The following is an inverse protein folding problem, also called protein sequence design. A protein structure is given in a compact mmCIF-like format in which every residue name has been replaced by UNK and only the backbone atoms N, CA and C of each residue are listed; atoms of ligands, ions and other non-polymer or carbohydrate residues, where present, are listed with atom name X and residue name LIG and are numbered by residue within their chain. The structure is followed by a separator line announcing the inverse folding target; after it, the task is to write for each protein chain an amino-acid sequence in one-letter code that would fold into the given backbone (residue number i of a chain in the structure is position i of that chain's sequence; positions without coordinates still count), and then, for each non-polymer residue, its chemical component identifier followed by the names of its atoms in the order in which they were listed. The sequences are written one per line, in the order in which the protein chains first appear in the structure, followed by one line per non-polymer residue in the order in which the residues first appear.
data_IF_887393633290
#
_entry.id   IF_887393633290
#
_cell.length_a   1.000
_cell.length_b   1.000
_cell.length_c   1.000
_cell.angle_alpha   90.00
_cell.angle_beta   90.00
_cell.angle_gamma   90.00
#
_symmetry.space_group_name_H-M   'P 1'
#
loop_
_entity.id
_entity.type
_entity.pdbx_description
1 polymer ?
#
# COMPACT_ATOMS: atom_id res chain seq x y z
N UNK A 1 -2.18 21.23 -3.73
CA UNK A 1 -3.63 21.40 -2.89
C UNK A 1 -2.92 20.94 -2.00
N UNK A 2 -2.73 21.48 -0.74
CA UNK A 2 -3.00 20.60 0.45
C UNK A 2 -4.34 19.66 0.76
N UNK A 3 -3.76 18.55 0.95
CA UNK A 3 -5.05 17.47 1.35
C UNK A 3 -5.13 17.78 2.41
N UNK A 4 -6.17 18.29 3.14
CA UNK A 4 -6.87 18.31 4.48
C UNK A 4 -7.35 16.45 4.82
N UNK A 5 -6.26 16.11 5.58
CA UNK A 5 -6.20 14.81 6.01
C UNK A 5 -7.55 14.30 6.72
N UNK A 6 -8.59 13.05 5.90
CA UNK A 6 -9.52 12.71 6.79
C UNK A 6 -8.85 12.40 8.00
N UNK A 7 -10.29 12.72 8.95
CA UNK A 7 -10.24 12.62 10.15
C UNK A 7 -9.93 10.97 10.53
N UNK A 8 -9.56 10.94 11.60
CA UNK A 8 -9.31 9.11 12.35
C UNK A 8 -10.17 8.75 12.42
N UNK A 9 -11.75 9.21 12.60
CA UNK A 9 -12.84 8.56 12.54
C UNK A 9 -13.30 8.51 11.38
N UNK A 10 -13.66 9.28 10.17
CA UNK A 10 -13.55 9.13 8.88
C UNK A 10 -12.87 7.51 8.10
N UNK A 11 -11.76 7.48 8.65
CA UNK A 11 -10.73 6.74 8.13
C UNK A 11 -11.33 5.12 8.85
N UNK A 12 -11.49 5.11 10.16
CA UNK A 12 -12.19 4.29 10.58
C UNK A 12 -13.65 3.96 10.17
N UNK A 13 -14.09 4.61 9.37
CA UNK A 13 -15.89 4.44 9.12
C UNK A 13 -15.79 3.39 7.82
N UNK A 14 -14.70 4.43 7.08
CA UNK A 14 -14.17 3.93 5.68
C UNK A 14 -13.58 2.15 5.61
N UNK A 15 -12.72 1.95 7.01
CA UNK A 15 -11.67 1.12 6.79
C UNK A 15 -12.49 -0.42 7.08
N UNK A 16 -13.01 0.27 8.41
CA UNK A 16 -13.30 -0.98 9.62
C UNK A 16 -14.73 -1.61 9.20
N UNK A 17 -15.20 -3.19 8.96
CA UNK A 17 -16.53 -3.30 8.53
C UNK A 17 -17.79 -2.97 9.34
N UNK A 18 -18.83 -2.58 9.21
CA UNK A 18 -19.46 -2.78 10.22
C UNK A 18 -20.23 -3.71 11.06
N UNK A 19 -20.13 -3.93 12.88
CA UNK A 19 -21.20 -4.70 13.61
C UNK A 19 -21.79 -5.65 13.03
N UNK A 20 -22.21 -6.91 13.17
CA UNK A 20 -23.24 -7.54 12.54
C UNK A 20 -22.99 -7.60 11.09
N UNK A 21 -22.34 -7.33 10.11
CA UNK A 21 -22.40 -7.80 8.85
C UNK A 21 -21.70 -9.05 8.86
N UNK A 22 -21.35 -9.71 7.28
CA UNK A 22 -20.22 -10.79 7.05
C UNK A 22 -19.51 -10.11 6.55
N UNK A 23 -19.28 -8.95 5.78
CA UNK A 23 -17.93 -8.08 5.39
C UNK A 23 -16.65 -8.23 6.00
N UNK A 24 -15.82 -8.61 5.70
CA UNK A 24 -14.51 -9.02 6.39
C UNK A 24 -13.68 -7.55 6.10
N UNK A 25 -13.82 -6.68 5.44
CA UNK A 25 -13.72 -5.26 4.98
C UNK A 25 -14.67 -4.28 5.25
N UNK A 26 -14.43 -2.88 5.45
CA UNK A 26 -14.96 -1.49 5.34
C UNK A 26 -15.54 -1.28 4.23
N UNK A 27 -16.44 -0.58 3.88
CA UNK A 27 -17.03 -0.36 2.46
C UNK A 27 -16.01 0.75 1.39
N UNK A 28 -15.04 0.64 2.08
CA UNK A 28 -13.54 1.68 1.31
C UNK A 28 -12.87 1.62 1.96
N UNK A 29 -12.35 0.34 2.09
CA UNK A 29 -11.01 -0.28 2.37
C UNK A 29 -9.71 0.01 0.88
N UNK A 30 -10.57 -0.56 0.10
CA UNK A 30 -9.36 -0.36 -1.55
C UNK A 30 -9.27 1.27 -1.81
N UNK A 31 -10.12 1.49 -1.22
CA UNK A 31 -9.87 3.47 -1.86
C UNK A 31 -9.40 4.02 -0.84
N UNK A 32 -9.20 3.58 0.04
CA UNK A 32 -8.02 3.99 1.25
C UNK A 32 -6.65 3.61 1.21
N UNK A 33 -7.21 2.25 0.85
CA UNK A 33 -5.64 1.66 0.92
C UNK A 33 -4.84 2.20 -0.27
N UNK A 34 -5.51 2.11 -1.30
CA UNK A 34 -4.70 2.34 -2.70
C UNK A 34 -4.32 4.01 -2.34
N UNK A 35 -5.44 5.24 -1.70
CA UNK A 35 -4.96 6.15 -1.31
C UNK A 35 -3.40 6.21 -0.69
N UNK A 36 -3.60 5.60 0.31
CA UNK A 36 -2.20 5.13 1.34
C UNK A 36 -1.21 5.22 0.42
N UNK A 37 -1.33 3.99 -0.70
CA UNK A 37 0.08 3.18 -1.45
C UNK A 37 0.41 4.50 -1.84
N UNK A 38 -0.68 4.99 -2.77
CA UNK A 38 -0.20 6.11 -3.98
C UNK A 38 0.75 7.14 -3.41
N UNK A 39 0.00 8.09 -2.15
CA UNK A 39 0.23 9.44 -1.74
C UNK A 39 0.98 9.61 -0.46
N UNK A 40 1.07 8.66 0.71
CA UNK A 40 1.40 8.30 2.31
C UNK A 40 2.84 7.33 1.82
N UNK A 41 2.51 6.02 1.59
CA UNK A 41 3.48 5.22 1.66
C UNK A 41 4.79 5.57 0.90
N UNK A 42 6.01 5.31 1.85
CA UNK A 42 6.78 6.16 1.73
C UNK A 42 8.08 4.79 1.29
N UNK A 43 8.16 4.44 0.13
CA UNK A 43 8.99 2.38 0.33
C UNK A 43 10.82 2.99 1.00
N UNK A 44 11.09 4.16 0.82
CA UNK A 44 12.90 4.51 1.45
C UNK A 44 12.60 4.46 2.84
N UNK A 45 11.42 5.11 3.60
CA UNK A 45 11.83 4.97 5.19
C UNK A 45 10.83 3.18 5.45
N UNK A 46 10.27 2.92 4.59
CA UNK A 46 9.25 1.52 4.87
C UNK A 46 10.46 0.43 4.88
N UNK A 47 11.68 0.69 3.85
CA UNK A 47 12.79 -0.44 3.80
C UNK A 47 13.43 -0.89 4.74
N UNK A 48 13.93 0.58 5.18
CA UNK A 48 15.37 1.19 6.58
C UNK A 48 14.43 0.33 8.06
N UNK A 49 12.84 -0.39 7.91
CA UNK A 49 12.38 -0.50 9.16
C UNK A 49 12.02 -2.16 9.04
N UNK A 50 12.20 -2.47 7.46
CA UNK A 50 11.70 -4.34 7.53
C UNK A 50 13.23 -4.62 6.71
N UNK A 51 13.47 -5.40 7.17
CA UNK A 51 14.74 -6.22 6.59
C UNK A 51 14.14 -6.83 5.69
N UNK A 52 13.18 -7.68 5.50
CA UNK A 52 12.44 -8.52 4.59
C UNK A 52 12.60 -7.47 3.11
N UNK A 53 11.55 -6.49 3.36
CA UNK A 53 10.82 -5.27 2.33
C UNK A 53 12.65 -4.73 1.97
N UNK A 54 13.09 -4.28 2.01
CA UNK A 54 14.75 -3.89 1.92
C UNK A 54 15.42 -4.85 0.99
N UNK A 55 15.50 -6.49 1.07
CA UNK A 55 15.46 -7.56 0.73
C UNK A 55 14.83 -7.63 -0.66
N UNK A 56 13.25 -7.29 -0.93
CA UNK A 56 12.98 -7.69 -2.06
C UNK A 56 13.21 -6.25 -2.76
N UNK A 57 13.05 -5.16 -2.27
CA UNK A 57 13.22 -3.95 -3.09
C UNK A 57 14.21 -3.77 -3.95
N UNK A 58 16.05 -4.25 -2.74
CA UNK A 58 17.22 -4.34 -3.43
C UNK A 58 17.01 -5.52 -4.63
N UNK A 59 16.24 -6.89 -4.86
CA UNK A 59 16.52 -7.63 -5.74
C UNK A 59 15.73 -6.95 -6.89
N UNK A 60 14.36 -6.41 -6.77
CA UNK A 60 13.76 -5.91 -7.82
C UNK A 60 14.11 -4.61 -8.14
N UNK A 61 15.10 -4.15 -7.86
CA UNK A 61 15.97 -2.85 -8.21
C UNK A 61 17.24 -3.14 -9.18
N UNK A 62 17.31 -4.05 -8.88
CA UNK A 62 18.80 -4.87 -9.23
C UNK A 62 18.60 -5.52 -10.29
N UNK A 63 17.23 -6.29 -10.64
CA UNK A 63 16.61 -6.59 -12.14
C UNK A 63 17.00 -6.22 -13.01
N UNK A 64 17.31 -7.29 -13.62
CA UNK A 64 17.85 -6.67 -15.43
C UNK A 64 17.56 -8.05 -16.36
N UNK A 65 16.05 -8.27 -16.72
CA UNK A 65 15.41 -9.12 -17.99
C UNK A 65 16.76 -9.28 -19.02
N UNK A 66 16.61 -10.94 -18.96
CA UNK A 66 17.18 -11.39 -20.53
C UNK A 66 16.47 -11.86 -21.08
N UNK A 67 16.34 -11.05 -22.34
CA UNK A 67 15.27 -11.56 -23.27
C UNK A 67 16.31 -12.40 -24.38
N UNK A 68 15.84 -13.18 -24.46
CA UNK A 68 15.72 -14.44 -25.25
C UNK A 68 16.16 -14.21 -27.12
N UNK A 69 16.99 -13.59 -28.03
CA UNK A 69 16.30 -13.50 -29.03
C UNK A 69 15.93 -14.93 -29.79
N UNK A 70 14.64 -14.48 -30.21
CA UNK A 70 13.86 -15.50 -31.50
C UNK A 70 15.16 -15.85 -32.14
N UNK A 71 15.90 -16.87 -31.96
CA UNK A 71 16.53 -17.72 -33.78
C UNK A 71 15.49 -17.93 -34.49
#
# INVERSE_FOLDING_TARGET
MADAGATSREIRTSVVPKPGGTATQGPDYNGCLGRFAASLWQITTASKRSKSLSRAVSRIRSFQPVWADET
#
